data_IF_908100867023
#
_entry.id   IF_908100867023
#
_cell.length_a   1.000
_cell.length_b   1.000
_cell.length_c   1.000
_cell.angle_alpha   90.00
_cell.angle_beta   90.00
_cell.angle_gamma   90.00
#
_symmetry.space_group_name_H-M   'P 1'
#
loop_
_entity.id
_entity.type
_entity.pdbx_description
1 polymer ?
#
# COMPACT_ATOMS: atom_id res chain seq x y z
N UNK A 1 0.24 -16.56 -46.80
CA UNK A 1 1.01 -17.58 -45.33
C UNK A 1 1.79 -17.04 -44.90
N UNK A 2 1.50 -17.10 -43.18
CA UNK A 2 0.75 -17.93 -42.23
C UNK A 2 -0.02 -17.30 -40.97
N UNK A 3 -1.41 -17.21 -41.41
CA UNK A 3 -1.86 -18.52 -40.79
C UNK A 3 -0.97 -18.65 -39.12
N UNK A 4 -1.54 -18.00 -37.96
CA UNK A 4 -1.43 -18.37 -36.25
C UNK A 4 -2.83 -18.81 -36.02
N UNK A 5 -3.19 -19.45 -35.89
CA UNK A 5 -4.39 -20.03 -35.16
C UNK A 5 -3.67 -21.13 -33.75
N UNK A 6 -4.93 -20.61 -33.13
CA UNK A 6 -5.01 -21.65 -31.89
C UNK A 6 -3.73 -21.72 -30.47
N UNK A 7 -3.61 -21.32 -29.26
CA UNK A 7 -4.51 -21.57 -28.43
C UNK A 7 -4.48 -20.65 -27.18
N UNK A 8 -5.82 -20.98 -26.95
CA UNK A 8 -6.00 -20.07 -25.00
C UNK A 8 -5.65 -20.47 -24.44
N UNK A 9 -4.87 -19.35 -23.41
CA UNK A 9 -5.35 -19.53 -22.47
C UNK A 9 -5.78 -18.36 -21.22
N UNK A 10 -7.13 -18.43 -21.41
CA UNK A 10 -7.36 -17.22 -20.43
C UNK A 10 -7.00 -17.93 -18.64
N UNK A 11 -6.11 -17.51 -18.55
CA UNK A 11 -5.82 -17.51 -16.54
C UNK A 11 -4.97 -15.61 -16.55
N UNK A 12 -5.40 -14.79 -16.07
CA UNK A 12 -4.93 -14.10 -15.34
C UNK A 12 -4.18 -14.64 -14.21
N UNK A 13 -2.75 -15.12 -14.60
CA UNK A 13 -2.15 -15.58 -13.43
C UNK A 13 -1.21 -14.58 -12.42
N UNK A 14 -2.14 -13.81 -11.64
CA UNK A 14 -1.86 -13.06 -10.54
C UNK A 14 -0.49 -13.29 -9.93
N UNK A 15 0.52 -13.78 -10.30
CA UNK A 15 1.80 -13.72 -9.74
C UNK A 15 2.66 -12.71 -10.16
N UNK A 16 2.65 -11.49 -10.51
CA UNK A 16 3.56 -10.33 -10.64
C UNK A 16 3.90 -9.86 -9.94
N UNK A 17 5.30 -9.96 -9.29
CA UNK A 17 6.15 -9.20 -8.79
C UNK A 17 6.32 -8.54 -7.47
N UNK A 18 6.05 -9.23 -6.81
CA UNK A 18 6.85 -8.23 -5.70
C UNK A 18 7.76 -9.46 -4.90
N UNK A 19 8.58 -9.90 -5.69
CA UNK A 19 9.91 -10.56 -4.89
C UNK A 19 10.88 -10.06 -5.84
N UNK A 20 11.61 -8.30 -5.33
CA UNK A 20 12.85 -8.44 -5.81
C UNK A 20 14.03 -9.21 -5.59
N UNK A 21 14.25 -9.79 -6.69
CA UNK A 21 15.53 -10.66 -6.05
C UNK A 21 16.41 -9.77 -6.23
N UNK A 22 16.75 -10.07 -4.74
CA UNK A 22 18.50 -9.73 -4.35
C UNK A 22 19.42 -10.79 -5.36
N UNK A 23 20.42 -10.48 -6.31
CA UNK A 23 21.05 -11.17 -7.10
C UNK A 23 22.24 -11.83 -5.99
N UNK A 24 22.33 -12.90 -5.56
CA UNK A 24 23.57 -13.25 -5.23
C UNK A 24 23.50 -14.70 -6.17
N UNK A 25 24.02 -14.40 -7.41
CA UNK A 25 24.90 -15.16 -8.44
C UNK A 25 26.73 -14.51 -8.04
N UNK A 26 27.42 -15.11 -7.22
CA UNK A 26 28.45 -15.89 -7.58
C UNK A 26 28.64 -17.16 -6.79
N UNK A 27 29.22 -18.30 -7.92
CA UNK A 27 29.45 -19.31 -7.37
C UNK A 27 28.01 -20.78 -7.73
N UNK A 28 27.78 -20.89 -8.71
CA UNK A 28 27.14 -22.21 -9.30
C UNK A 28 28.35 -23.35 -9.42
N UNK A 29 27.67 -24.52 -8.38
CA UNK A 29 29.08 -25.51 -8.76
C UNK A 29 28.77 -26.16 -7.90
N UNK A 30 27.89 -26.96 -6.65
CA UNK A 30 28.18 -27.95 -5.80
C UNK A 30 27.08 -28.22 -5.08
N UNK A 31 25.70 -27.49 -4.72
CA UNK A 31 24.73 -28.30 -4.34
C UNK A 31 23.65 -28.65 -4.96
N UNK A 32 23.64 -29.34 -5.99
CA UNK A 32 22.62 -30.03 -6.94
C UNK A 32 21.86 -31.58 -6.35
N UNK A 33 22.18 -31.65 -5.03
CA UNK A 33 21.71 -33.04 -4.31
C UNK A 33 20.90 -32.93 -3.03
N UNK A 34 20.54 -31.28 -3.16
CA UNK A 34 19.90 -30.82 -1.67
C UNK A 34 18.08 -30.14 -2.15
N UNK A 35 17.63 -30.14 -3.61
CA UNK A 35 17.01 -29.48 -3.45
C UNK A 35 15.38 -30.62 -3.56
N UNK A 36 15.49 -31.53 -2.98
CA UNK A 36 14.50 -32.10 -2.69
C UNK A 36 13.72 -32.02 -1.06
N UNK A 37 14.74 -32.04 -0.68
CA UNK A 37 14.72 -31.51 0.91
C UNK A 37 13.80 -30.16 1.76
N UNK A 38 13.70 -29.13 0.43
CA UNK A 38 13.37 -28.07 0.97
C UNK A 38 12.09 -27.65 0.22
N UNK A 39 11.65 -28.70 0.03
CA UNK A 39 10.09 -28.57 -1.29
C UNK A 39 9.17 -28.96 -0.56
N UNK A 40 9.06 -30.21 0.23
CA UNK A 40 8.55 -30.64 1.40
C UNK A 40 8.27 -29.78 2.55
N UNK A 41 9.34 -28.41 2.99
CA UNK A 41 8.53 -27.52 3.88
C UNK A 41 7.84 -26.26 4.26
N UNK A 42 7.61 -25.69 2.89
CA UNK A 42 7.02 -24.80 2.07
C UNK A 42 5.63 -25.22 2.20
N UNK A 43 5.02 -26.70 1.92
CA UNK A 43 3.73 -27.44 0.96
C UNK A 43 2.94 -27.27 1.99
N UNK A 44 2.91 -26.56 3.27
CA UNK A 44 1.26 -27.17 4.04
C UNK A 44 0.73 -25.64 4.40
N UNK A 45 1.12 -24.52 4.47
CA UNK A 45 0.78 -23.13 4.47
C UNK A 45 -0.43 -22.87 3.46
N UNK A 46 -1.92 -23.28 3.80
CA UNK A 46 -2.49 -23.13 3.15
C UNK A 46 -3.45 -21.70 3.47
N UNK A 47 -2.69 -21.06 2.58
CA UNK A 47 -2.90 -19.10 2.62
C UNK A 47 -4.55 -19.40 2.28
N UNK A 48 -5.51 -19.24 2.97
CA UNK A 48 -6.67 -19.35 2.75
C UNK A 48 -7.28 -18.15 2.15
N UNK A 49 -7.48 -18.51 0.78
CA UNK A 49 -7.91 -17.72 -0.51
C UNK A 49 -9.18 -16.86 0.26
N UNK A 50 -9.69 -17.18 0.81
CA UNK A 50 -11.47 -16.33 1.26
C UNK A 50 -10.86 -14.53 1.11
N UNK A 51 -12.48 -14.24 0.63
CA UNK A 51 -12.71 -13.28 0.62
C UNK A 51 -12.18 -11.88 2.03
N UNK A 52 -12.40 -12.50 3.07
CA UNK A 52 -11.91 -11.90 4.50
C UNK A 52 -10.55 -12.02 4.76
N UNK A 53 -9.98 -13.01 4.22
CA UNK A 53 -8.25 -13.25 4.33
C UNK A 53 -7.46 -11.76 3.28
N UNK A 54 -7.76 -12.42 1.79
CA UNK A 54 -7.26 -11.46 1.48
C UNK A 54 -7.49 -9.12 1.56
N UNK A 55 -8.86 -9.27 2.27
CA UNK A 55 -9.14 -8.51 3.37
C UNK A 55 -8.12 -8.06 4.41
N UNK A 56 -7.77 -8.80 4.87
CA UNK A 56 -6.77 -8.63 6.00
C UNK A 56 -5.37 -8.15 5.88
N UNK A 57 -4.72 -9.16 4.41
CA UNK A 57 -3.57 -9.12 4.17
C UNK A 57 -3.48 -7.39 3.48
N UNK A 58 -4.62 -6.83 2.74
CA UNK A 58 -4.18 -5.78 1.88
C UNK A 58 -4.20 -4.94 3.29
N UNK A 59 -4.98 -4.74 4.50
CA UNK A 59 -5.00 -3.95 5.73
C UNK A 59 -3.84 -3.83 6.26
N UNK A 60 -3.02 -5.27 6.54
CA UNK A 60 -1.64 -5.17 7.02
C UNK A 60 -0.73 -4.56 5.86
N UNK A 61 -0.61 -5.04 4.30
CA UNK A 61 -0.09 -4.10 3.42
C UNK A 61 0.09 -2.66 3.77
N UNK A 62 -1.15 -2.39 3.73
CA UNK A 62 -1.53 -0.60 4.03
C UNK A 62 -0.97 0.00 4.89
N UNK A 63 -0.90 -0.71 6.26
CA UNK A 63 -0.03 -0.46 7.43
C UNK A 63 1.02 -0.13 7.11
N UNK A 64 1.82 -0.82 6.59
CA UNK A 64 3.35 -1.30 5.87
C UNK A 64 3.69 0.13 5.62
N UNK A 65 2.94 0.27 4.45
CA UNK A 65 3.43 1.23 3.36
C UNK A 65 2.91 2.63 3.92
N UNK A 66 1.78 2.90 4.68
CA UNK A 66 1.72 4.00 5.87
C UNK A 66 3.04 4.41 6.47
N UNK A 67 3.28 3.02 7.27
CA UNK A 67 4.58 3.55 8.10
C UNK A 67 5.60 4.03 7.30
N UNK A 68 5.84 3.23 6.40
CA UNK A 68 7.23 3.82 5.45
C UNK A 68 6.80 5.10 4.98
N UNK A 69 6.00 5.84 4.72
CA UNK A 69 5.79 7.21 3.98
C UNK A 69 6.29 7.61 5.21
N UNK A 70 5.39 7.77 6.11
CA UNK A 70 5.57 8.31 7.74
C UNK A 70 7.53 8.36 8.13
N UNK A 71 8.09 7.67 7.72
CA UNK A 71 9.45 7.50 7.54
C UNK A 71 10.25 7.94 6.69
N UNK A 72 10.22 8.22 5.73
CA UNK A 72 10.69 8.67 4.79
C UNK A 72 10.28 10.27 4.24
N UNK A 73 8.86 10.28 4.95
CA UNK A 73 8.40 11.73 4.09
C UNK A 73 9.16 13.05 3.92
N UNK A 74 10.05 13.09 5.02
CA UNK A 74 11.33 14.02 4.76
C UNK A 74 12.05 13.97 3.65
N UNK A 75 12.45 13.05 4.03
CA UNK A 75 13.73 12.79 2.87
C UNK A 75 13.74 12.69 1.11
N UNK A 76 12.71 11.92 1.05
CA UNK A 76 11.79 12.01 -0.32
C UNK A 76 10.68 11.80 -0.53
N UNK A 77 10.32 13.18 -1.35
CA UNK A 77 8.56 13.25 -0.75
C UNK A 77 7.69 13.11 -1.88
N UNK A 78 8.15 12.49 -3.25
CA UNK A 78 8.32 12.13 -4.48
C UNK A 78 7.90 10.60 -4.52
N UNK A 79 8.93 10.10 -3.75
CA UNK A 79 8.43 8.67 -3.53
C UNK A 79 7.55 7.87 -2.44
N UNK A 80 7.15 8.91 -1.66
CA UNK A 80 6.22 8.83 -0.82
C UNK A 80 4.85 9.38 -1.20
N UNK A 81 5.06 9.86 -2.41
CA UNK A 81 3.36 10.34 -2.97
C UNK A 81 3.23 9.02 -3.48
N UNK A 82 4.04 8.41 -4.54
CA UNK A 82 4.14 7.01 -5.59
C UNK A 82 3.19 6.27 -4.49
N UNK A 83 3.97 6.23 -3.16
CA UNK A 83 3.71 4.85 -2.06
C UNK A 83 2.23 5.03 -1.83
N UNK A 84 1.51 6.18 -1.42
CA UNK A 84 0.17 6.45 -1.14
C UNK A 84 -0.96 6.41 -2.50
N UNK A 85 -0.39 6.53 -3.66
CA UNK A 85 -1.00 5.94 -4.39
C UNK A 85 -1.24 4.58 -5.16
N UNK A 86 -0.06 3.70 -4.40
CA UNK A 86 -0.17 2.36 -4.47
C UNK A 86 -0.93 1.67 -3.50
N UNK A 87 -0.95 2.79 -2.39
CA UNK A 87 -2.21 1.94 -1.13
C UNK A 87 -3.32 2.63 -1.52
N UNK A 88 -3.59 3.33 -2.36
CA UNK A 88 -5.11 3.83 -2.85
C UNK A 88 -5.48 2.84 -3.79
N UNK A 89 -4.53 2.16 -4.73
CA UNK A 89 -4.96 1.03 -5.77
C UNK A 89 -5.38 -0.22 -5.20
N UNK A 90 -4.64 -0.68 -3.90
CA UNK A 90 -4.86 -1.92 -3.15
C UNK A 90 -6.25 -1.90 -2.56
N UNK A 91 -6.45 -0.65 -1.83
CA UNK A 91 -7.62 -0.72 -1.07
C UNK A 91 -8.72 -0.66 -2.01
N UNK A 92 -8.95 0.13 -3.15
CA UNK A 92 -9.84 -0.21 -4.52
C UNK A 92 -9.99 -1.90 -4.92
N UNK A 93 -8.81 -2.50 -5.09
CA UNK A 93 -8.94 -3.43 -5.62
C UNK A 93 -9.35 -4.92 -4.32
N UNK A 94 -9.17 -4.82 -3.25
CA UNK A 94 -9.87 -5.22 -2.37
C UNK A 94 -11.11 -4.57 -1.23
N UNK A 95 -11.63 -3.42 -2.13
CA UNK A 95 -12.48 -2.53 -1.71
C UNK A 95 -12.63 -2.95 -0.48
N UNK A 96 -11.58 -2.27 0.32
CA UNK A 96 -11.19 -2.39 1.78
C UNK A 96 -11.95 -0.46 2.31
N UNK A 97 -12.31 -0.04 2.99
CA UNK A 97 -12.73 1.34 3.82
C UNK A 97 -11.78 1.92 4.27
N UNK A 98 -11.31 2.70 3.60
CA UNK A 98 -9.90 3.82 4.27
C UNK A 98 -10.29 3.69 6.00
N UNK A 99 -9.07 3.37 6.75
CA UNK A 99 -9.16 3.55 7.95
C UNK A 99 -9.19 4.98 8.03
N UNK A 100 -9.47 5.52 9.15
CA UNK A 100 -9.93 6.36 9.87
C UNK A 100 -8.45 7.34 9.49
N UNK A 101 -7.34 6.74 10.36
CA UNK A 101 -6.03 7.40 10.50
C UNK A 101 -5.62 7.59 8.78
N UNK A 102 -5.44 6.84 7.98
CA UNK A 102 -5.30 7.18 6.63
C UNK A 102 -6.20 8.09 5.70
N UNK A 103 -7.48 8.26 6.30
CA UNK A 103 -7.94 9.11 5.68
C UNK A 103 -7.29 10.68 5.99
N UNK A 104 -6.03 11.10 6.44
CA UNK A 104 -5.51 12.19 6.62
C UNK A 104 -4.17 12.39 5.14
N UNK A 105 -3.81 11.41 4.18
CA UNK A 105 -3.31 10.84 3.48
C UNK A 105 -3.93 11.66 2.26
N UNK A 106 -5.20 11.76 1.83
CA UNK A 106 -5.56 12.20 0.81
C UNK A 106 -7.03 13.38 0.60
N UNK A 107 -6.64 14.39 -0.33
CA UNK A 107 -7.29 15.27 -0.56
C UNK A 107 -9.30 14.84 -1.08
N UNK A 108 -10.07 15.81 0.69
CA UNK A 108 -11.41 15.13 -0.13
C UNK A 108 -11.78 16.11 -1.66
N UNK A 109 -11.06 16.78 -1.98
CA UNK A 109 -11.25 17.77 -3.11
C UNK A 109 -10.39 17.34 -4.20
N UNK A 110 -9.27 17.61 -4.62
CA UNK A 110 -8.32 17.38 -5.84
C UNK A 110 -8.30 15.74 -5.77
N UNK A 111 -8.76 15.04 -4.38
CA UNK A 111 -7.87 13.54 -4.29
C UNK A 111 -6.69 13.37 -4.54
N UNK A 112 -5.85 14.22 -4.15
CA UNK A 112 -4.07 13.66 -5.12
C UNK A 112 -3.42 13.41 -3.60
N UNK A 113 -2.97 12.66 -3.47
CA UNK A 113 -1.66 12.04 -2.03
C UNK A 113 -1.34 13.48 -1.32
N UNK A 114 -1.51 13.51 -0.18
CA UNK A 114 -0.88 14.33 0.86
C UNK A 114 -0.42 13.79 1.75
N UNK A 115 1.37 14.60 2.08
CA UNK A 115 1.86 13.95 2.89
C UNK A 115 1.89 15.15 4.53
N UNK A 116 1.54 14.67 5.29
CA UNK A 116 1.13 15.22 6.49
C UNK A 116 2.55 16.22 6.77
N UNK A 117 2.71 17.41 6.92
CA UNK A 117 3.67 18.60 6.87
C UNK A 117 4.74 19.21 5.87
N UNK A 118 4.51 18.30 4.69
CA UNK A 118 4.83 18.96 2.73
C UNK A 118 4.08 19.77 2.43
N UNK A 119 2.85 18.27 2.36
CA UNK A 119 1.81 19.06 1.35
C UNK A 119 0.69 19.71 1.58
N UNK A 120 0.86 19.38 3.16
CA UNK A 120 -0.37 20.52 3.92
C UNK A 120 0.00 20.94 5.09
N UNK A 121 -0.67 21.84 5.68
CA UNK A 121 -0.79 22.62 7.12
C UNK A 121 -1.40 22.65 7.78
N UNK A 122 -1.46 21.62 8.94
CA UNK A 122 -2.45 21.12 10.02
C UNK A 122 -1.95 21.97 11.02
N UNK A 123 -3.26 22.75 11.18
CA UNK A 123 -3.85 23.48 12.35
C UNK A 123 -4.33 22.93 13.89
N UNK A 124 -4.20 22.61 15.12
CA UNK A 124 -5.06 22.33 16.14
C UNK A 124 -5.55 23.77 16.25
N UNK A 125 -7.22 23.91 16.89
CA UNK A 125 -7.83 24.86 17.05
C UNK A 125 -8.97 24.65 17.75
N UNK A 126 -9.39 25.47 19.15
CA UNK A 126 -10.09 24.66 20.26
C UNK A 126 -11.65 25.71 19.77
N UNK A 127 -11.66 26.68 19.41
CA UNK A 127 -13.07 27.31 19.03
C UNK A 127 -13.34 26.74 17.92
N UNK A 128 -14.98 26.71 18.24
CA UNK A 128 -15.54 26.44 19.46
C UNK A 128 -15.72 24.77 19.56
N UNK A 129 -15.11 23.80 19.42
CA UNK A 129 -14.55 22.59 19.94
C UNK A 129 -13.15 22.57 19.10
N UNK A 130 -12.91 21.83 19.87
CA UNK A 130 -11.41 20.73 19.80
C UNK A 130 -11.81 20.40 18.32
N UNK A 131 -10.60 21.19 17.31
CA UNK A 131 -10.98 20.45 16.16
C UNK A 131 -9.06 20.47 15.32
N UNK A 132 -8.75 19.41 14.06
CA UNK A 132 -7.73 19.45 13.83
C UNK A 132 -8.42 20.22 12.48
N UNK A 133 -7.80 21.35 12.10
CA UNK A 133 -7.70 22.16 10.43
C UNK A 133 -6.62 21.87 9.71
N UNK A 134 -6.81 21.22 8.87
CA UNK A 134 -6.32 20.44 7.41
C UNK A 134 -6.11 21.35 6.27
N UNK A 135 -4.97 21.91 5.95
CA UNK A 135 -5.12 22.89 4.67
C UNK A 135 -3.96 22.00 3.47
N UNK A 136 -4.93 21.52 2.21
CA UNK A 136 -4.21 21.36 1.32
C UNK A 136 -3.59 21.95 0.62
N UNK A 137 -2.02 22.36 0.28
CA UNK A 137 -1.16 23.70 -0.31
C UNK A 137 -1.37 23.04 -1.84
N UNK A 138 -2.14 21.97 -2.59
CA UNK A 138 -2.27 21.89 -3.51
C UNK A 138 -3.30 22.72 -4.29
N UNK A 139 -4.65 22.60 -3.30
CA UNK A 139 -5.76 23.13 -4.09
C UNK A 139 -6.46 24.15 -3.03
N UNK A 140 -5.94 24.41 -2.40
CA UNK A 140 -6.13 25.40 -1.33
C UNK A 140 -7.58 24.52 -0.05
N UNK A 141 -7.62 23.20 -0.48
CA UNK A 141 -8.92 22.68 -0.07
C UNK A 141 -8.81 22.54 1.91
N UNK A 142 -9.87 23.34 2.57
CA UNK A 142 -9.77 22.92 3.90
C UNK A 142 -10.68 21.91 4.18
N UNK A 143 -10.45 21.45 5.33
CA UNK A 143 -10.70 19.72 5.75
C UNK A 143 -10.98 20.10 7.27
N UNK A 144 -12.03 19.71 8.19
CA UNK A 144 -11.62 19.98 10.12
C UNK A 144 -12.16 17.93 10.30
N UNK A 145 -11.08 17.76 11.07
CA UNK A 145 -11.59 16.59 11.90
C UNK A 145 -11.69 16.66 13.76
N UNK A 146 -12.99 17.06 13.86
CA UNK A 146 -12.57 16.78 15.35
C UNK A 146 -12.77 16.17 15.96
N UNK A 147 -11.38 16.30 17.18
CA UNK A 147 -11.14 15.46 18.23
C UNK A 147 -11.87 15.23 19.40
N UNK A 148 -12.83 14.05 19.54
CA UNK A 148 -13.43 13.54 20.67
C UNK A 148 -12.31 13.86 22.25
N UNK A 149 -12.38 14.35 23.15
CA UNK A 149 -12.41 14.61 24.37
C UNK A 149 -11.68 13.09 24.79
N UNK A 150 -10.77 12.86 25.54
CA UNK A 150 -10.96 11.63 26.13
C UNK A 150 -10.94 12.24 27.34
N UNK A 151 -11.93 11.56 27.80
CA UNK A 151 -12.31 11.64 29.41
C UNK A 151 -11.92 11.27 30.00
#
# INVERSE_FOLDING_TARGET
>A
MMRWSLISFGIASRADSTRMNITLNMLSSLLCHNAMFLFNVVGHLGVDRGRRFQKKIGLERIRIIYSNVILYASENPEISRRQIEVARRILLKFNIRLPYPYKLFFCNKCKSPIIPGVDSKIRICHVPKLHVKIVCLKCGGVYRKFVAKAV
#
